data_IF_889377935250
#
_entry.id   IF_889377935250
#
_cell.length_a   1.000
_cell.length_b   1.000
_cell.length_c   1.000
_cell.angle_alpha   90.00
_cell.angle_beta   90.00
_cell.angle_gamma   90.00
#
_symmetry.space_group_name_H-M   'P 1'
#
loop_
_entity.id
_entity.type
_entity.pdbx_description
1 polymer ?
#
# COMPACT_ATOMS: atom_id res chain seq x y z
N UNK A 1 -15.69 22.25 54.73
CA UNK A 1 -15.21 23.67 55.16
C UNK A 1 -14.27 24.35 54.01
N UNK A 2 -14.89 25.38 53.22
CA UNK A 2 -15.38 25.81 53.22
C UNK A 2 -15.89 26.39 51.48
N UNK A 3 -16.89 26.23 51.42
CA UNK A 3 -17.41 26.43 49.81
C UNK A 3 -17.95 27.93 49.49
N UNK A 4 -17.37 28.77 48.08
CA UNK A 4 -17.68 29.77 48.46
C UNK A 4 -18.48 30.15 46.89
N UNK A 5 -19.57 30.25 47.15
CA UNK A 5 -20.42 31.29 46.23
C UNK A 5 -19.85 31.53 44.37
N UNK A 6 -21.44 31.78 43.58
CA UNK A 6 -22.96 31.38 43.87
C UNK A 6 -23.33 31.94 42.24
N UNK A 7 -23.87 31.01 41.91
CA UNK A 7 -25.49 31.30 41.15
C UNK A 7 -25.44 32.52 40.18
N UNK A 8 -25.60 32.12 38.80
CA UNK A 8 -26.38 33.07 37.70
C UNK A 8 -27.31 31.79 37.45
N UNK A 9 -29.05 31.96 37.32
CA UNK A 9 -29.53 32.35 35.94
C UNK A 9 -30.48 33.36 35.51
N UNK A 10 -31.07 32.99 34.53
CA UNK A 10 -32.04 33.36 33.57
C UNK A 10 -32.01 33.20 32.02
N UNK A 11 -32.51 32.28 31.41
CA UNK A 11 -33.14 31.87 30.05
C UNK A 11 -34.20 32.67 29.59
N UNK A 12 -34.31 33.17 28.93
CA UNK A 12 -36.08 33.12 27.75
C UNK A 12 -37.27 33.11 28.71
N UNK A 13 -38.61 33.99 27.36
CA UNK A 13 -38.63 34.16 26.33
C UNK A 13 -39.86 35.06 26.50
N UNK A 14 -40.88 35.80 26.17
CA UNK A 14 -41.50 35.71 24.92
C UNK A 14 -42.12 36.86 24.34
N UNK A 15 -42.41 37.88 23.54
CA UNK A 15 -43.80 37.89 22.61
C UNK A 15 -44.46 39.12 23.28
N UNK A 16 -44.00 40.49 22.29
CA UNK A 16 -45.18 40.98 20.76
C UNK A 16 -46.21 41.76 21.11
N UNK A 17 -46.64 43.09 21.24
CA UNK A 17 -47.67 43.39 20.37
C UNK A 17 -47.71 44.83 20.23
N UNK A 18 -47.66 45.69 18.77
CA UNK A 18 -48.56 46.83 18.24
C UNK A 18 -48.07 48.25 18.77
N UNK A 19 -47.62 49.11 17.77
CA UNK A 19 -47.83 49.45 16.61
C UNK A 19 -49.32 50.50 17.19
N UNK A 20 -49.18 51.74 16.19
CA UNK A 20 -50.03 52.51 15.97
C UNK A 20 -49.15 54.22 17.11
N UNK A 21 -48.97 54.94 15.81
CA UNK A 21 -49.44 56.10 15.05
C UNK A 21 -49.51 57.33 16.72
N UNK A 22 -49.21 58.68 16.39
CA UNK A 22 -49.62 59.26 15.44
C UNK A 22 -48.78 60.90 15.37
N UNK A 23 -48.75 61.85 14.61
CA UNK A 23 -48.02 63.15 14.49
C UNK A 23 -46.49 63.54 14.12
N UNK A 24 -46.20 63.77 13.10
CA UNK A 24 -46.75 64.50 11.89
C UNK A 24 -47.07 65.87 11.94
N UNK A 25 -46.20 66.91 12.05
CA UNK A 25 -45.65 67.53 10.52
C UNK A 25 -45.02 69.12 10.77
N UNK A 26 -43.49 69.41 10.36
CA UNK A 26 -43.43 69.65 9.01
C UNK A 26 -41.97 70.84 9.48
N UNK A 27 -41.04 71.02 8.95
CA UNK A 27 -40.52 71.31 7.45
C UNK A 27 -39.20 71.67 7.26
N UNK A 28 -38.45 71.14 6.50
CA UNK A 28 -37.58 71.23 5.46
C UNK A 28 -36.95 70.09 4.48
N UNK A 29 -37.68 70.54 3.03
CA UNK A 29 -37.01 69.77 1.55
C UNK A 29 -35.90 70.78 1.61
N UNK A 30 -35.17 70.41 1.27
CA UNK A 30 -33.71 70.52 0.40
C UNK A 30 -33.77 69.69 -0.67
N UNK A 31 -33.68 69.72 -2.14
CA UNK A 31 -33.42 68.79 -2.78
C UNK A 31 -31.48 68.08 -3.07
N UNK A 32 -32.05 67.48 -3.38
CA UNK A 32 -30.45 66.52 -4.10
C UNK A 32 -29.66 65.62 -4.02
N UNK A 33 -29.61 64.66 -4.48
CA UNK A 33 -30.01 63.62 -5.53
C UNK A 33 -29.90 62.26 -4.89
N UNK A 34 -30.83 61.56 -5.94
CA UNK A 34 -30.78 60.08 -5.83
C UNK A 34 -29.16 59.55 -6.32
N UNK A 35 -28.64 58.79 -5.20
CA UNK A 35 -27.35 58.03 -5.65
C UNK A 35 -28.59 56.90 -6.25
N UNK A 36 -27.92 57.24 -7.66
CA UNK A 36 -28.57 55.64 -8.53
C UNK A 36 -27.57 55.14 -8.60
N UNK A 37 -27.60 54.22 -8.37
CA UNK A 37 -26.08 53.34 -8.46
C UNK A 37 -25.49 52.82 -9.36
N UNK A 38 -24.44 53.89 -10.21
CA UNK A 38 -23.59 53.73 -10.94
C UNK A 38 -22.83 53.22 -10.04
N UNK A 39 -22.47 51.54 -10.06
CA UNK A 39 -21.13 50.95 -10.03
C UNK A 39 -20.16 51.95 -10.43
N UNK A 40 -19.43 52.37 -10.01
CA UNK A 40 -17.75 52.72 -10.93
C UNK A 40 -17.51 51.74 -11.88
N UNK A 41 -17.69 51.76 -12.93
CA UNK A 41 -16.70 50.74 -14.02
C UNK A 41 -15.79 50.17 -13.37
N UNK A 42 -14.99 50.97 -12.67
CA UNK A 42 -13.40 50.50 -11.89
C UNK A 42 -13.49 49.58 -10.76
N UNK A 43 -14.78 49.65 -10.38
CA UNK A 43 -15.24 49.16 -9.10
C UNK A 43 -15.37 47.68 -9.26
N UNK A 44 -16.23 47.61 -10.42
CA UNK A 44 -17.19 46.30 -11.25
C UNK A 44 -15.73 45.10 -11.87
N UNK A 45 -14.79 46.13 -12.42
CA UNK A 45 -13.25 45.60 -13.19
C UNK A 45 -12.57 45.16 -12.06
N UNK A 46 -12.62 45.75 -10.97
CA UNK A 46 -11.83 45.13 -9.32
C UNK A 46 -11.85 44.10 -8.90
N UNK A 47 -13.47 44.29 -8.98
CA UNK A 47 -14.27 42.90 -8.22
C UNK A 47 -13.88 41.79 -9.49
N UNK A 48 -13.90 41.98 -10.20
CA UNK A 48 -13.99 40.64 -11.16
C UNK A 48 -12.74 40.04 -11.28
N UNK A 49 -11.53 41.33 -11.47
CA UNK A 49 -10.39 40.64 -11.48
C UNK A 49 -9.63 39.89 -9.73
N UNK A 50 -10.62 40.76 -8.78
CA UNK A 50 -10.33 39.88 -7.27
C UNK A 50 -11.01 38.44 -7.19
N UNK A 51 -12.01 38.10 -7.95
CA UNK A 51 -12.97 36.65 -7.74
C UNK A 51 -12.28 35.87 -9.13
N UNK A 52 -11.45 36.50 -10.04
CA UNK A 52 -10.47 35.55 -10.79
C UNK A 52 -9.39 35.16 -9.92
N UNK A 53 -8.70 36.07 -9.00
CA UNK A 53 -7.90 35.81 -8.44
C UNK A 53 -8.12 34.59 -7.76
N UNK A 54 -9.32 34.58 -6.82
CA UNK A 54 -9.48 33.95 -6.01
C UNK A 54 -9.98 32.52 -6.42
N UNK A 55 -10.67 32.54 -7.87
CA UNK A 55 -10.07 31.75 -8.06
C UNK A 55 -9.09 30.77 -8.63
N UNK A 56 -8.29 31.15 -9.31
CA UNK A 56 -6.76 31.04 -9.25
C UNK A 56 -6.34 30.22 -8.59
N UNK A 57 -5.91 31.40 -6.91
CA UNK A 57 -5.75 30.79 -5.94
C UNK A 57 -6.26 29.64 -5.22
N UNK A 58 -7.67 29.25 -5.37
CA UNK A 58 -8.42 28.39 -4.67
C UNK A 58 -8.10 27.35 -5.91
N UNK A 59 -8.00 27.02 -6.91
CA UNK A 59 -7.76 26.01 -7.91
C UNK A 59 -6.18 25.59 -7.96
N UNK A 60 -5.20 26.28 -7.47
CA UNK A 60 -3.70 26.52 -7.36
C UNK A 60 -3.75 25.53 -5.67
N UNK A 61 -4.63 25.87 -4.90
CA UNK A 61 -4.53 25.37 -3.36
C UNK A 61 -4.90 23.95 -3.91
N UNK A 62 -6.15 23.68 -4.21
CA UNK A 62 -6.70 22.57 -4.73
C UNK A 62 -5.87 21.41 -5.18
N UNK A 63 -5.36 22.12 -6.28
CA UNK A 63 -3.86 21.24 -7.23
C UNK A 63 -3.25 20.80 -5.93
N UNK A 64 -2.36 21.52 -5.32
CA UNK A 64 -1.36 21.36 -4.23
C UNK A 64 -1.32 20.51 -3.25
N UNK A 65 -2.91 20.28 -2.84
CA UNK A 65 -3.38 19.30 -1.91
C UNK A 65 -3.41 18.05 -2.70
N UNK A 66 -4.36 17.88 -3.64
CA UNK A 66 -4.03 16.76 -4.67
C UNK A 66 -2.72 16.16 -4.41
N UNK A 67 -1.69 17.00 -5.16
CA UNK A 67 -0.13 15.96 -5.52
C UNK A 67 0.52 15.80 -3.95
N UNK A 68 -0.26 16.63 -2.92
CA UNK A 68 -0.06 15.82 -1.68
C UNK A 68 -0.22 14.74 -1.71
N UNK A 69 -1.59 14.58 -1.70
CA UNK A 69 -2.40 13.41 -1.05
C UNK A 69 -1.84 12.70 -1.79
N UNK A 70 -1.25 12.46 -3.65
CA UNK A 70 -1.16 11.52 -4.38
C UNK A 70 0.41 11.29 -3.79
N UNK A 71 1.16 12.17 -3.35
CA UNK A 71 2.69 11.66 -2.96
C UNK A 71 2.75 10.81 -1.80
N UNK A 72 2.15 11.42 -1.08
CA UNK A 72 1.69 10.79 0.40
C UNK A 72 1.18 8.87 0.40
N UNK A 73 -0.10 8.98 -1.10
CA UNK A 73 -0.63 7.91 -0.82
C UNK A 73 1.19 6.84 -1.81
N UNK A 74 1.22 7.48 -2.42
CA UNK A 74 2.36 6.70 -3.37
C UNK A 74 3.97 6.43 -2.36
N UNK A 75 4.07 7.00 -1.30
CA UNK A 75 4.84 7.22 -0.13
C UNK A 75 4.75 6.21 0.56
N UNK A 76 3.40 6.11 0.58
CA UNK A 76 2.77 4.25 2.15
C UNK A 76 2.93 3.48 0.76
N UNK A 77 2.89 3.23 -0.20
CA UNK A 77 3.42 2.05 -1.24
C UNK A 77 4.33 1.73 -1.57
N UNK A 78 5.22 2.74 -1.62
CA UNK A 78 6.73 2.51 -1.56
C UNK A 78 7.83 2.31 -0.32
N UNK A 79 6.70 2.34 0.49
CA UNK A 79 7.33 1.73 2.12
C UNK A 79 6.63 0.61 2.49
N UNK A 80 5.96 0.14 2.46
CA UNK A 80 5.24 -0.81 2.48
C UNK A 80 5.99 -2.04 1.46
N UNK A 81 6.25 -1.60 0.05
CA UNK A 81 7.15 -2.54 -0.91
C UNK A 81 8.34 -2.95 -0.31
N UNK A 82 9.37 -1.72 0.03
CA UNK A 82 10.33 -1.32 0.94
C UNK A 82 10.68 -2.63 2.30
N UNK A 83 9.57 -2.28 3.24
CA UNK A 83 9.04 -3.13 4.31
C UNK A 83 9.32 -4.64 3.59
N UNK A 84 7.96 -5.36 2.61
CA UNK A 84 8.19 -6.34 2.24
C UNK A 84 9.12 -7.04 1.74
N UNK A 85 9.96 -6.30 0.94
CA UNK A 85 10.88 -6.80 0.42
C UNK A 85 12.19 -6.53 0.73
N UNK A 86 12.53 -5.65 1.78
CA UNK A 86 13.58 -5.73 2.14
C UNK A 86 14.93 -6.51 2.48
N UNK A 87 14.20 -8.03 2.67
CA UNK A 87 15.00 -8.88 2.70
C UNK A 87 15.52 -10.04 1.67
N UNK A 88 15.24 -9.27 0.79
CA UNK A 88 15.21 -9.77 -0.85
C UNK A 88 16.80 -10.60 -1.25
N UNK A 89 17.50 -9.23 -0.93
CA UNK A 89 19.20 -9.79 -1.42
C UNK A 89 19.79 -10.51 -0.49
N UNK A 90 19.03 -10.28 0.90
CA UNK A 90 19.93 -11.18 2.35
C UNK A 90 19.17 -12.84 1.78
N UNK A 91 17.95 -12.73 1.19
CA UNK A 91 16.92 -14.30 0.96
C UNK A 91 18.43 -14.64 -0.12
N UNK A 92 18.56 -14.12 -1.24
CA UNK A 92 19.03 -14.72 -1.91
C UNK A 92 20.71 -14.95 -2.17
N UNK A 93 21.43 -14.41 -1.22
CA UNK A 93 22.52 -14.78 -0.94
C UNK A 93 22.25 -16.57 -0.02
N UNK A 94 21.60 -16.55 0.68
CA UNK A 94 20.97 -17.61 1.32
C UNK A 94 20.69 -18.96 0.56
N UNK A 95 19.68 -18.93 -0.34
CA UNK A 95 19.35 -19.60 -1.14
C UNK A 95 20.86 -20.82 -1.78
N UNK A 96 22.17 -20.62 -1.81
CA UNK A 96 23.20 -21.11 -1.83
C UNK A 96 23.40 -22.11 -0.61
N UNK A 97 23.71 -21.54 0.10
CA UNK A 97 23.53 -22.57 1.61
C UNK A 97 22.35 -23.80 1.80
N UNK A 98 21.11 -23.53 1.55
CA UNK A 98 19.81 -24.23 0.87
C UNK A 98 20.46 -25.24 0.44
N UNK A 99 20.60 -25.09 -0.75
CA UNK A 99 21.19 -26.05 -1.82
C UNK A 99 22.34 -26.96 -1.73
N UNK A 100 23.01 -26.03 -1.07
CA UNK A 100 24.19 -26.95 -0.63
C UNK A 100 23.89 -28.25 0.48
N UNK A 101 22.82 -28.17 1.34
CA UNK A 101 22.29 -29.08 2.01
C UNK A 101 21.90 -29.98 1.44
N UNK A 102 20.37 -29.51 0.19
CA UNK A 102 19.97 -30.40 -0.20
C UNK A 102 20.99 -31.29 -1.12
N UNK A 103 22.29 -31.00 -1.72
CA UNK A 103 23.03 -31.88 -2.39
C UNK A 103 24.05 -32.59 -1.52
N UNK A 104 24.31 -32.26 -0.25
CA UNK A 104 24.97 -33.07 0.41
C UNK A 104 24.00 -34.22 0.51
N UNK A 105 22.51 -33.89 0.96
CA UNK A 105 22.02 -35.03 0.90
C UNK A 105 21.43 -36.12 0.35
N UNK A 106 21.75 -35.64 -1.55
CA UNK A 106 21.77 -36.30 -2.11
C UNK A 106 23.03 -37.00 -2.68
N UNK A 107 23.92 -36.43 -1.99
CA UNK A 107 25.05 -36.84 -2.91
C UNK A 107 25.36 -38.31 -1.41
N UNK A 108 24.95 -38.35 -0.40
CA UNK A 108 25.24 -39.25 1.08
C UNK A 108 25.14 -40.71 0.75
N UNK A 109 25.73 -41.41 0.78
CA UNK A 109 25.49 -42.83 1.20
C UNK A 109 24.42 -43.72 2.04
N UNK A 110 23.29 -43.69 2.25
CA UNK A 110 22.11 -43.90 3.38
C UNK A 110 22.47 -44.97 3.51
N UNK A 111 23.27 -46.16 2.90
CA UNK A 111 23.45 -47.58 2.79
C UNK A 111 24.74 -47.68 4.20
N UNK A 112 25.34 -46.55 4.62
CA UNK A 112 25.89 -46.47 5.25
C UNK A 112 26.13 -45.78 6.95
N UNK A 113 25.79 -47.32 7.74
CA UNK A 113 25.13 -46.95 9.05
C UNK A 113 25.55 -46.06 10.33
N UNK A 114 27.19 -45.50 9.53
CA UNK A 114 27.68 -45.17 10.93
C UNK A 114 27.15 -43.48 10.12
N UNK A 115 27.06 -43.47 9.11
CA UNK A 115 25.97 -42.11 8.41
C UNK A 115 24.97 -41.22 8.87
N UNK A 116 24.43 -42.66 8.78
CA UNK A 116 22.89 -42.54 9.39
C UNK A 116 22.48 -40.94 10.48
N UNK A 117 22.95 -41.02 11.47
CA UNK A 117 22.50 -40.24 12.73
C UNK A 117 23.79 -38.29 11.98
N UNK A 118 24.46 -38.95 11.18
CA UNK A 118 24.29 -36.76 10.43
C UNK A 118 24.02 -36.81 9.70
N UNK A 119 23.43 -37.76 8.59
CA UNK A 119 22.24 -37.39 7.57
C UNK A 119 20.91 -37.09 8.11
N UNK A 120 20.35 -37.77 9.47
CA UNK A 120 19.60 -36.91 10.20
C UNK A 120 19.35 -35.95 10.65
N UNK A 121 20.83 -35.39 11.23
CA UNK A 121 21.06 -34.32 11.60
C UNK A 121 21.15 -33.50 10.48
N UNK A 122 21.51 -33.19 9.37
CA UNK A 122 21.53 -32.11 8.28
C UNK A 122 20.21 -32.37 7.59
N UNK A 123 19.05 -33.36 7.77
CA UNK A 123 17.61 -33.08 7.36
C UNK A 123 16.95 -32.54 8.42
N UNK A 124 17.49 -32.61 9.59
CA UNK A 124 16.52 -31.80 10.55
C UNK A 124 16.82 -30.67 10.37
N UNK A 125 18.65 -30.17 10.04
CA UNK A 125 18.67 -28.57 9.84
C UNK A 125 18.45 -28.10 8.55
N UNK A 126 18.04 -28.43 8.09
CA UNK A 126 18.00 -28.41 6.56
C UNK A 126 16.08 -27.93 6.53
N UNK A 127 15.30 -29.15 7.38
CA UNK A 127 13.69 -28.29 7.91
C UNK A 127 14.06 -27.64 8.66
N UNK A 128 14.85 -27.45 9.61
CA UNK A 128 14.98 -26.13 10.55
C UNK A 128 14.52 -25.14 10.15
N UNK A 129 15.82 -24.65 8.61
CA UNK A 129 16.39 -23.62 8.39
C UNK A 129 15.32 -22.96 7.14
N UNK A 130 14.89 -24.11 6.58
CA UNK A 130 13.27 -23.75 5.12
C UNK A 130 12.39 -23.44 6.07
N UNK A 131 11.81 -23.90 7.61
CA UNK A 131 10.79 -23.44 8.62
C UNK A 131 11.14 -21.72 8.71
N UNK A 132 12.31 -21.65 9.13
CA UNK A 132 13.40 -20.43 9.83
C UNK A 132 13.06 -19.18 8.81
N UNK A 133 12.97 -19.61 7.15
CA UNK A 133 12.89 -18.45 5.64
C UNK A 133 11.22 -18.79 5.74
N UNK A 134 10.75 -19.36 5.97
CA UNK A 134 9.11 -19.50 5.88
C UNK A 134 9.10 -18.41 6.79
N UNK A 135 8.99 -18.69 7.79
CA UNK A 135 8.56 -17.09 8.66
C UNK A 135 8.59 -15.49 7.99
N UNK A 136 9.40 -15.64 7.22
CA UNK A 136 10.17 -14.17 6.70
C UNK A 136 9.09 -14.33 5.00
N UNK A 137 8.61 -14.83 4.79
CA UNK A 137 7.64 -15.06 3.35
C UNK A 137 8.31 -15.62 2.52
N UNK A 138 9.27 -16.47 2.47
CA UNK A 138 10.01 -17.21 1.68
C UNK A 138 9.31 -18.54 1.37
N UNK A 139 9.13 -19.23 0.67
CA UNK A 139 8.10 -20.05 0.06
C UNK A 139 9.04 -20.84 -0.83
N UNK A 140 8.62 -21.69 -0.89
CA UNK A 140 9.39 -23.23 -2.03
C UNK A 140 8.75 -23.32 -3.27
N UNK A 141 9.40 -23.25 -4.31
CA UNK A 141 8.70 -23.98 -5.71
C UNK A 141 9.65 -24.80 -5.82
N UNK A 142 8.70 -26.05 -6.01
CA UNK A 142 9.54 -27.18 -6.63
C UNK A 142 8.50 -28.28 -6.42
N UNK A 143 7.49 -28.45 -6.78
CA UNK A 143 5.97 -29.13 -6.82
C UNK A 143 6.67 -30.07 -8.10
N UNK A 144 6.66 -31.38 -7.93
CA UNK A 144 6.63 -32.25 -8.89
C UNK A 144 5.06 -32.71 -9.56
N UNK A 145 4.95 -33.41 -10.69
CA UNK A 145 3.80 -33.53 -11.22
C UNK A 145 2.06 -32.46 -11.69
N UNK A 146 3.08 -31.03 -12.00
CA UNK A 146 2.38 -29.75 -11.55
C UNK A 146 2.32 -28.94 -12.81
N UNK A 147 1.62 -28.06 -13.63
CA UNK A 147 1.36 -27.60 -15.02
C UNK A 147 2.38 -26.68 -14.95
N UNK A 148 3.56 -26.58 -15.75
CA UNK A 148 4.77 -25.78 -16.41
C UNK A 148 4.18 -24.52 -16.37
N UNK A 149 4.85 -24.09 -15.25
CA UNK A 149 4.37 -22.13 -14.90
C UNK A 149 5.75 -21.64 -15.50
N UNK A 150 5.54 -20.84 -16.39
CA UNK A 150 6.87 -20.01 -16.84
C UNK A 150 7.12 -18.69 -15.89
N UNK A 151 6.23 -18.20 -15.00
CA UNK A 151 7.02 -17.41 -13.98
C UNK A 151 7.03 -17.88 -12.69
N UNK A 152 7.30 -19.18 -12.62
CA UNK A 152 8.33 -19.72 -11.45
C UNK A 152 8.98 -20.71 -11.58
N UNK A 153 9.43 -21.66 -12.97
CA UNK A 153 9.98 -22.39 -13.60
C UNK A 153 10.65 -22.05 -14.66
N UNK A 154 11.84 -22.66 -14.48
CA UNK A 154 12.64 -22.56 -15.66
C UNK A 154 12.97 -24.03 -16.30
N UNK A 155 12.45 -24.42 -17.58
CA UNK A 155 12.65 -25.56 -18.04
C UNK A 155 13.97 -25.44 -18.69
N UNK A 156 14.77 -27.07 -17.80
CA UNK A 156 15.81 -26.96 -18.69
C UNK A 156 16.33 -27.97 -19.67
N UNK A 157 15.19 -28.71 -19.66
CA UNK A 157 15.41 -29.78 -20.37
C UNK A 157 13.82 -31.02 -20.63
N UNK A 158 13.36 -31.31 -21.67
CA UNK A 158 12.40 -31.98 -22.00
C UNK A 158 12.69 -33.06 -22.53
N UNK A 159 12.03 -34.34 -21.49
CA UNK A 159 12.12 -35.65 -21.06
C UNK A 159 10.59 -36.27 -21.91
N UNK A 160 10.65 -37.50 -22.53
CA UNK A 160 9.74 -38.52 -22.90
C UNK A 160 8.89 -38.79 -22.08
N UNK A 161 7.65 -39.09 -21.19
CA UNK A 161 7.63 -40.05 -20.29
C UNK A 161 6.09 -40.39 -20.38
N UNK A 162 6.02 -41.30 -19.85
CA UNK A 162 4.37 -42.05 -20.20
C UNK A 162 3.81 -41.94 -19.08
N UNK A 163 4.29 -41.21 -17.67
CA UNK A 163 3.68 -41.55 -16.85
C UNK A 163 3.34 -39.98 -16.37
N UNK A 164 3.33 -39.02 -17.10
CA UNK A 164 2.96 -37.69 -16.43
C UNK A 164 2.07 -37.21 -17.77
N UNK A 165 1.60 -35.88 -17.88
CA UNK A 165 0.58 -35.51 -18.76
C UNK A 165 1.99 -34.23 -19.67
N UNK A 166 1.45 -34.45 -20.61
CA UNK A 166 2.38 -33.26 -21.59
C UNK A 166 2.61 -31.92 -20.58
N UNK A 167 3.53 -31.28 -20.93
CA UNK A 167 3.80 -30.04 -20.60
C UNK A 167 3.37 -29.56 -18.82
N UNK A 168 3.82 -31.07 -18.43
CA UNK A 168 4.30 -30.85 -16.72
C UNK A 168 5.41 -30.90 -16.25
N UNK A 169 6.10 -30.80 -14.92
CA UNK A 169 6.88 -30.43 -14.26
C UNK A 169 7.27 -32.13 -13.53
N UNK A 170 8.38 -32.85 -14.57
CA UNK A 170 8.54 -34.09 -14.11
C UNK A 170 9.60 -34.24 -13.34
N UNK A 171 10.83 -33.39 -12.93
CA UNK A 171 12.19 -33.54 -12.05
C UNK A 171 12.17 -31.89 -11.71
N UNK A 172 12.36 -31.69 -10.84
CA UNK A 172 12.88 -30.61 -10.00
C UNK A 172 14.20 -30.50 -9.74
N UNK A 173 15.35 -30.11 -10.74
CA UNK A 173 17.02 -30.30 -11.03
C UNK A 173 17.35 -29.03 -9.36
N UNK A 174 16.86 -27.82 -9.35
CA UNK A 174 17.10 -26.87 -8.33
C UNK A 174 15.69 -26.00 -8.01
N UNK A 175 15.27 -26.67 -6.80
CA UNK A 175 14.14 -25.68 -6.08
C UNK A 175 14.10 -24.24 -6.06
N UNK A 176 13.54 -23.14 -6.94
CA UNK A 176 12.97 -21.97 -6.85
C UNK A 176 12.45 -21.58 -5.30
N UNK A 177 12.70 -20.13 -5.22
CA UNK A 177 11.76 -19.50 -4.56
C UNK A 177 11.44 -18.24 -4.51
N UNK A 178 10.33 -17.77 -3.58
CA UNK A 178 9.35 -16.64 -3.78
C UNK A 178 9.33 -15.62 -2.30
N UNK A 179 9.06 -14.36 -2.64
CA UNK A 179 9.66 -13.49 -1.27
C UNK A 179 8.25 -12.99 -1.36
N UNK A 180 7.24 -13.33 -0.53
CA UNK A 180 6.45 -12.80 -0.26
C UNK A 180 5.14 -12.68 -1.93
N UNK A 181 5.19 -13.75 -2.82
CA UNK A 181 3.99 -13.93 -3.69
C UNK A 181 5.90 -13.27 -4.94
N UNK A 182 7.00 -12.67 -4.89
CA UNK A 182 7.57 -11.97 -5.59
C UNK A 182 8.48 -13.02 -6.08
N UNK A 183 9.09 -13.26 -7.31
CA UNK A 183 10.21 -14.56 -7.55
C UNK A 183 11.13 -13.89 -7.12
N UNK A 184 11.93 -14.60 -6.50
CA UNK A 184 13.41 -14.59 -5.83
C UNK A 184 14.29 -15.50 -6.61
N UNK A 185 14.39 -16.65 -7.13
CA UNK A 185 14.86 -17.39 -8.06
C UNK A 185 13.70 -18.95 -8.69
N UNK A 186 13.50 -18.69 -10.18
CA UNK A 186 12.96 -19.51 -10.42
C UNK A 186 13.61 -21.03 -10.30
N UNK A 187 12.58 -22.31 -9.95
CA UNK A 187 12.39 -23.59 -9.92
C UNK A 187 13.14 -24.19 -11.55
N UNK A 188 14.57 -25.00 -11.30
CA UNK A 188 14.56 -25.62 -12.79
C UNK A 188 14.64 -26.72 -12.79
N UNK A 189 13.59 -27.22 -13.59
CA UNK A 189 12.91 -28.40 -13.70
C UNK A 189 13.43 -28.98 -15.12
N UNK A 190 12.95 -30.21 -15.27
CA UNK A 190 12.87 -31.29 -16.47
C UNK A 190 11.12 -31.34 -16.71
N UNK A 191 11.04 -30.86 -17.95
CA UNK A 191 9.56 -31.23 -18.47
C UNK A 191 9.44 -32.15 -19.21
N UNK A 192 7.69 -32.37 -19.20
CA UNK A 192 7.16 -33.73 -20.31
C UNK A 192 6.86 -33.19 -21.42
N UNK A 193 7.07 -33.69 -22.32
CA UNK A 193 7.36 -34.21 -24.04
C UNK A 193 5.83 -33.47 -24.64
#
# INVERSE_FOLDING_TARGET
MSSKDQKVPDEQVSENTENVFEQQMDAEKADTPETESIVDPRVAELEEQLKQAQIGERDAMLRARAEVENIRRRTELDIEKAHKFALERFANELLPVIDNLERALEVVDRSNDALLPMIEGVELTLKSFTNAVGKFGIEVVGDTNVPFNPEVHQAMTMMESDQHEPNHVMLVMQKGYTLNGRLLRPAMVAVSK
#
